data_IF_825781867913
#
_entry.id   IF_825781867913
#
_cell.length_a   1.000
_cell.length_b   1.000
_cell.length_c   1.000
_cell.angle_alpha   90.00
_cell.angle_beta   90.00
_cell.angle_gamma   90.00
#
_symmetry.space_group_name_H-M   'P 1'
#
loop_
_entity.id
_entity.type
_entity.pdbx_description
1 polymer ?
#
# COMPACT_ATOMS: atom_id res chain seq x y z
N UNK A 1 -10.43 -25.15 37.34
CA UNK A 1 -9.71 -26.09 36.25
C UNK A 1 -8.58 -25.38 35.75
N UNK A 2 -7.66 -24.63 36.04
CA UNK A 2 -6.31 -23.88 35.50
C UNK A 2 -6.19 -24.32 34.19
N UNK A 3 -6.43 -24.19 32.43
CA UNK A 3 -5.63 -24.30 31.79
C UNK A 3 -4.60 -23.71 31.62
N UNK A 4 -3.33 -24.14 31.02
CA UNK A 4 -2.06 -24.21 31.48
C UNK A 4 -2.02 -23.10 30.11
N UNK A 5 -2.27 -21.97 30.29
CA UNK A 5 -1.46 -21.20 29.36
C UNK A 5 -0.58 -21.11 28.22
N UNK A 6 0.60 -21.90 29.41
CA UNK A 6 1.93 -22.17 28.49
C UNK A 6 2.17 -22.42 26.98
N UNK A 7 1.04 -23.68 27.01
CA UNK A 7 1.40 -24.86 25.43
C UNK A 7 0.95 -23.52 24.03
N UNK A 8 -0.35 -22.51 24.71
CA UNK A 8 -0.82 -21.71 24.03
C UNK A 8 0.38 -20.78 22.69
N UNK A 9 0.78 -20.17 24.68
CA UNK A 9 1.94 -19.17 24.32
C UNK A 9 3.47 -19.68 23.30
N UNK A 10 3.60 -20.72 23.49
CA UNK A 10 4.71 -21.30 22.46
C UNK A 10 4.11 -21.61 21.28
N UNK A 11 2.85 -22.54 21.22
CA UNK A 11 2.51 -22.20 19.60
C UNK A 11 2.31 -21.04 19.17
N UNK A 12 2.00 -19.62 19.61
CA UNK A 12 2.22 -18.41 19.37
C UNK A 12 3.33 -17.46 19.08
N UNK A 13 3.99 -17.87 19.71
CA UNK A 13 5.50 -17.55 19.52
C UNK A 13 6.17 -18.13 18.44
N UNK A 14 5.77 -19.54 18.06
CA UNK A 14 6.53 -20.22 16.93
C UNK A 14 6.03 -20.23 15.98
N UNK A 15 4.63 -19.33 15.63
CA UNK A 15 3.88 -18.98 14.32
C UNK A 15 4.56 -17.63 14.62
N UNK A 16 4.47 -16.46 15.06
CA UNK A 16 5.18 -15.00 15.30
C UNK A 16 6.49 -15.13 14.07
N UNK A 17 7.06 -16.36 15.10
CA UNK A 17 8.62 -16.05 14.73
C UNK A 17 8.80 -16.93 12.96
N UNK A 18 8.41 -17.99 12.65
CA UNK A 18 8.29 -18.83 11.68
C UNK A 18 8.15 -18.00 10.43
N UNK A 19 6.64 -16.96 10.71
CA UNK A 19 5.48 -16.17 9.88
C UNK A 19 6.94 -14.87 9.41
N UNK A 20 7.60 -14.32 10.22
CA UNK A 20 8.49 -12.62 10.69
C UNK A 20 9.70 -13.86 10.40
N UNK A 21 10.42 -14.49 10.23
CA UNK A 21 12.12 -15.49 10.00
C UNK A 21 12.41 -14.28 8.65
N UNK A 22 11.55 -14.22 7.17
CA UNK A 22 12.63 -13.50 7.01
C UNK A 22 12.82 -11.66 6.96
N UNK A 23 12.09 -11.45 7.55
CA UNK A 23 12.12 -10.08 7.99
C UNK A 23 12.87 -9.84 9.10
N UNK A 24 13.10 -10.86 10.44
CA UNK A 24 14.11 -10.88 11.44
C UNK A 24 15.61 -11.01 10.56
N UNK A 25 15.36 -11.83 9.42
CA UNK A 25 16.99 -12.51 8.90
C UNK A 25 17.04 -11.29 8.24
N UNK A 26 15.99 -10.47 7.58
CA UNK A 26 16.71 -9.22 7.21
C UNK A 26 17.64 -7.97 7.82
N UNK A 27 16.66 -7.67 9.01
CA UNK A 27 16.79 -6.87 10.04
C UNK A 27 17.92 -6.91 10.34
N UNK A 28 18.21 -8.83 11.10
CA UNK A 28 19.69 -8.60 11.75
C UNK A 28 20.76 -8.48 10.15
N UNK A 29 20.47 -8.95 9.18
CA UNK A 29 21.61 -9.07 7.76
C UNK A 29 21.95 -7.39 7.48
N UNK A 30 20.72 -6.76 7.95
CA UNK A 30 21.36 -4.93 7.74
C UNK A 30 22.24 -4.37 8.86
N UNK A 31 22.73 -4.95 9.62
CA UNK A 31 23.67 -4.79 11.17
C UNK A 31 24.69 -5.57 11.03
N UNK A 32 24.95 -6.28 10.09
CA UNK A 32 25.88 -7.20 9.94
C UNK A 32 26.78 -6.50 9.01
N UNK A 33 28.42 -6.39 9.27
CA UNK A 33 29.73 -5.85 8.23
C UNK A 33 29.90 -6.82 7.26
N UNK A 34 30.48 -6.24 6.17
CA UNK A 34 30.75 -7.11 5.12
C UNK A 34 30.91 -8.29 4.58
N UNK A 35 32.55 -8.69 6.51
CA UNK A 35 33.36 -9.92 6.31
C UNK A 35 31.80 -11.19 6.69
N UNK A 36 31.39 -10.15 8.20
CA UNK A 36 30.28 -10.99 8.82
C UNK A 36 29.15 -11.86 7.79
N UNK A 37 28.70 -10.99 7.00
CA UNK A 37 27.58 -11.14 6.08
C UNK A 37 27.50 -12.84 4.84
N UNK A 38 28.85 -12.71 4.81
CA UNK A 38 29.25 -13.50 3.75
C UNK A 38 29.63 -14.99 4.45
N UNK A 39 30.19 -14.87 5.91
CA UNK A 39 30.86 -15.94 6.99
C UNK A 39 29.28 -16.77 7.74
N UNK A 40 28.63 -15.68 8.33
CA UNK A 40 27.78 -15.72 9.51
C UNK A 40 26.24 -15.62 9.11
N UNK A 41 25.50 -16.98 8.62
CA UNK A 41 24.43 -17.26 8.37
C UNK A 41 23.54 -17.18 9.81
N UNK A 42 23.97 -17.54 10.81
CA UNK A 42 23.11 -17.12 12.16
C UNK A 42 22.24 -15.65 12.15
N UNK A 43 21.23 -15.42 13.19
CA UNK A 43 20.38 -14.21 13.28
C UNK A 43 21.11 -13.00 13.91
N UNK A 44 22.17 -14.32 15.02
CA UNK A 44 23.04 -13.48 15.37
C UNK A 44 23.86 -12.80 15.29
N UNK A 45 24.03 -11.31 15.33
CA UNK A 45 24.76 -10.02 15.03
C UNK A 45 26.17 -10.24 16.09
N UNK A 46 27.25 -10.53 15.83
CA UNK A 46 28.48 -10.81 15.73
C UNK A 46 29.14 -8.95 16.59
N UNK A 47 28.96 -8.09 15.29
CA UNK A 47 29.66 -6.75 15.54
C UNK A 47 28.45 -6.15 14.60
N UNK A 48 27.74 -5.54 15.41
CA UNK A 48 26.91 -4.71 14.63
C UNK A 48 27.07 -3.52 14.41
N UNK A 49 27.28 -3.33 13.44
CA UNK A 49 27.44 -1.58 12.35
C UNK A 49 26.15 -1.37 11.56
N UNK A 50 26.30 0.58 11.34
CA UNK A 50 25.19 0.97 11.12
C UNK A 50 26.14 1.32 9.36
N UNK A 51 27.07 0.74 8.84
CA UNK A 51 27.95 1.11 7.80
C UNK A 51 27.10 0.41 6.82
N UNK A 52 26.18 0.01 6.87
CA UNK A 52 25.08 -0.25 5.58
C UNK A 52 24.20 0.67 5.53
N UNK A 53 23.93 1.38 6.99
CA UNK A 53 22.44 2.13 6.46
C UNK A 53 23.18 3.79 5.92
N UNK A 54 24.20 3.83 6.72
CA UNK A 54 25.66 4.83 5.86
C UNK A 54 25.60 4.98 4.53
N UNK A 55 25.51 3.95 3.87
CA UNK A 55 26.34 3.63 2.89
C UNK A 55 24.63 4.42 1.83
N UNK A 56 23.33 3.69 2.51
CA UNK A 56 22.15 3.76 2.12
C UNK A 56 21.55 5.41 1.85
N UNK A 57 22.49 5.79 2.77
CA UNK A 57 21.47 7.05 2.98
C UNK A 57 22.78 8.64 2.40
N UNK A 58 23.97 7.83 1.91
CA UNK A 58 25.31 8.93 1.74
C UNK A 58 24.90 8.49 0.00
N UNK A 59 24.83 7.61 -0.51
CA UNK A 59 24.87 7.63 -1.78
C UNK A 59 23.34 8.45 -2.76
N UNK A 60 23.96 9.44 -3.76
CA UNK A 60 23.13 10.79 -3.89
C UNK A 60 23.03 10.63 -5.76
N UNK A 61 24.04 9.62 -6.36
CA UNK A 61 24.01 9.46 -7.37
C UNK A 61 22.79 8.81 -7.87
N UNK A 62 23.20 7.32 -8.84
CA UNK A 62 21.88 6.57 -9.29
C UNK A 62 21.30 5.82 -8.81
N UNK A 63 21.37 5.90 -7.34
CA UNK A 63 20.82 4.73 -6.23
C UNK A 63 20.38 6.42 -5.45
N UNK A 64 20.25 7.17 -5.40
CA UNK A 64 18.93 7.94 -4.35
C UNK A 64 18.12 7.65 -3.57
N UNK A 65 18.27 7.04 -2.63
CA UNK A 65 17.26 6.52 -1.78
C UNK A 65 16.09 7.38 -1.59
N UNK A 66 16.50 8.87 -1.28
CA UNK A 66 15.69 9.88 -0.70
C UNK A 66 14.98 10.10 -2.07
N UNK A 67 15.08 9.80 -3.24
CA UNK A 67 14.21 10.22 -4.43
C UNK A 67 13.46 9.21 -4.65
N UNK A 68 13.50 7.71 -4.61
CA UNK A 68 13.09 6.70 -4.39
C UNK A 68 11.87 7.09 -3.59
N UNK A 69 12.34 7.06 -2.28
CA UNK A 69 11.12 7.06 -1.21
C UNK A 69 10.21 8.64 -1.48
N UNK A 70 10.95 9.53 -2.01
CA UNK A 70 9.69 10.68 -2.43
C UNK A 70 8.86 10.33 -3.40
N UNK A 71 9.25 9.89 -4.57
CA UNK A 71 8.03 9.03 -5.51
C UNK A 71 7.33 8.22 -5.20
N UNK A 72 7.60 7.01 -4.32
CA UNK A 72 6.83 6.24 -3.57
C UNK A 72 5.55 6.83 -2.90
N UNK A 73 6.66 8.06 -2.22
CA UNK A 73 4.90 9.11 -1.53
C UNK A 73 4.25 9.55 -2.05
N UNK A 74 4.38 10.15 -2.87
CA UNK A 74 4.00 11.04 -4.28
C UNK A 74 2.99 10.10 -4.66
N UNK A 75 3.39 8.87 -5.00
CA UNK A 75 2.51 8.14 -5.91
C UNK A 75 1.52 7.10 -5.27
N UNK A 76 2.07 6.96 -4.15
CA UNK A 76 0.91 6.05 -3.54
C UNK A 76 0.05 6.96 -2.74
N UNK A 77 0.39 8.71 -2.69
CA UNK A 77 -0.58 9.17 -1.79
C UNK A 77 -1.74 9.41 -3.10
N UNK A 78 -1.42 9.70 -4.31
CA UNK A 78 -2.44 9.99 -5.75
C UNK A 78 -2.91 8.77 -5.69
N UNK A 79 -2.24 8.02 -5.96
CA UNK A 79 -2.88 6.35 -6.22
C UNK A 79 -3.88 5.77 -5.16
N UNK A 80 -3.86 6.34 -3.44
CA UNK A 80 -4.89 5.92 -2.74
C UNK A 80 -6.17 6.65 -2.74
N UNK A 81 -5.65 8.17 -2.34
CA UNK A 81 -6.38 9.45 -2.59
C UNK A 81 -7.44 9.81 -3.90
N UNK A 82 -6.86 9.86 -5.13
CA UNK A 82 -7.78 10.32 -6.35
C UNK A 82 -8.89 8.80 -6.51
N UNK A 83 -8.53 7.57 -6.18
CA UNK A 83 -10.12 6.71 -6.50
C UNK A 83 -10.78 6.36 -5.64
N UNK A 84 -10.93 7.40 -3.93
CA UNK A 84 -11.13 7.69 -3.14
C UNK A 84 -12.86 8.79 -3.68
N UNK A 85 -12.02 9.56 -3.95
CA UNK A 85 -12.44 11.05 -4.26
C UNK A 85 -13.50 10.47 -5.61
N UNK A 86 -13.22 9.85 -6.65
CA UNK A 86 -14.16 9.54 -7.83
C UNK A 86 -15.00 7.99 -6.88
N UNK A 87 -14.73 7.52 -6.12
CA UNK A 87 -15.54 6.34 -5.97
C UNK A 87 -16.36 6.61 -4.82
N UNK A 88 -16.51 7.18 -3.65
CA UNK A 88 -17.46 7.80 -2.92
C UNK A 88 -18.63 8.25 -3.43
N UNK A 89 -18.45 9.68 -4.77
CA UNK A 89 -19.92 9.79 -5.08
C UNK A 89 -20.10 8.54 -6.55
N UNK A 90 -19.67 7.53 -6.75
CA UNK A 90 -20.04 6.68 -7.88
C UNK A 90 -20.45 5.76 -6.76
N UNK A 91 -20.43 5.50 -5.69
CA UNK A 91 -20.91 4.40 -4.50
C UNK A 91 -22.07 4.36 -3.60
N UNK A 92 -22.49 6.11 -3.59
CA UNK A 92 -23.55 6.50 -3.12
C UNK A 92 -25.00 5.92 -4.04
N UNK A 93 -24.95 6.23 -5.16
CA UNK A 93 -26.01 5.62 -6.15
C UNK A 93 -25.97 4.83 -6.49
N UNK A 94 -24.93 3.36 -6.65
CA UNK A 94 -24.91 2.03 -6.52
C UNK A 94 -25.75 1.64 -5.31
N UNK A 95 -25.36 2.04 -4.21
CA UNK A 95 -25.63 1.48 -2.96
C UNK A 95 -27.40 1.64 -2.77
N UNK A 96 -27.78 3.38 -2.79
CA UNK A 96 -28.70 3.51 -2.74
C UNK A 96 -30.05 2.94 -3.65
N UNK A 97 -29.50 3.13 -4.99
CA UNK A 97 -30.74 3.20 -6.41
C UNK A 97 -30.38 2.31 -7.49
N UNK A 98 -29.15 1.18 -6.62
CA UNK A 98 -29.11 -0.28 -7.28
C UNK A 98 -28.11 0.46 -8.68
N UNK A 99 -27.88 1.15 -9.42
CA UNK A 99 -27.43 2.16 -10.30
C UNK A 99 -26.03 1.04 -10.67
N UNK A 100 -26.01 0.99 -11.93
CA UNK A 100 -24.63 -0.08 -12.24
C UNK A 100 -24.38 -1.17 -11.63
N UNK A 101 -25.34 -1.54 -10.07
CA UNK A 101 -24.75 -2.66 -9.17
C UNK A 101 -24.87 -3.71 -9.93
N UNK A 102 -25.53 -4.52 -11.02
CA UNK A 102 -25.96 -5.48 -11.46
C UNK A 102 -25.24 -6.24 -12.77
N UNK A 103 -24.49 -5.02 -13.15
CA UNK A 103 -22.97 -5.09 -14.49
C UNK A 103 -22.27 -4.05 -14.13
N UNK A 104 -22.07 -2.99 -13.74
CA UNK A 104 -20.47 -1.94 -13.38
C UNK A 104 -19.82 -2.40 -12.82
N UNK A 105 -20.42 -2.69 -11.27
CA UNK A 105 -20.03 -2.99 -9.88
C UNK A 105 -19.43 -4.41 -10.26
N UNK A 106 -20.03 -5.54 -10.60
CA UNK A 106 -18.74 -6.83 -10.74
C UNK A 106 -18.20 -6.83 -11.74
N UNK A 107 -18.67 -6.19 -13.05
CA UNK A 107 -17.34 -5.53 -14.32
C UNK A 107 -16.31 -4.91 -13.69
N UNK A 108 -16.16 -3.83 -13.04
CA UNK A 108 -15.12 -3.27 -12.81
C UNK A 108 -14.37 -4.06 -11.47
N UNK A 109 -14.76 -4.91 -10.69
CA UNK A 109 -14.12 -5.26 -9.35
C UNK A 109 -13.78 -6.48 -10.28
N UNK A 110 -14.27 -7.22 -11.40
CA UNK A 110 -13.63 -8.62 -11.58
C UNK A 110 -12.32 -8.04 -12.74
N UNK A 111 -12.17 -6.83 -13.01
CA UNK A 111 -10.58 -6.26 -13.66
C UNK A 111 -9.29 -6.66 -12.92
N UNK A 112 -9.73 -6.97 -11.64
CA UNK A 112 -9.21 -7.28 -10.44
C UNK A 112 -8.05 -8.65 -10.82
N UNK A 113 -9.54 -9.84 -11.12
CA UNK A 113 -8.77 -11.80 -11.71
C UNK A 113 -7.74 -11.23 -12.92
N UNK A 114 -7.69 -9.79 -13.93
CA UNK A 114 -6.64 -10.26 -14.62
C UNK A 114 -5.30 -9.71 -14.43
N UNK A 115 -4.55 -10.25 -14.93
CA UNK A 115 -3.11 -10.34 -14.59
C UNK A 115 -2.81 -8.71 -14.99
N UNK A 116 -1.89 -7.71 -14.50
CA UNK A 116 -1.87 -6.42 -14.76
C UNK A 116 -0.53 -6.26 -16.05
N UNK A 117 -0.11 -7.21 -15.88
CA UNK A 117 1.15 -7.24 -17.24
C UNK A 117 0.45 -7.01 -18.75
N UNK A 118 -1.02 -7.73 -18.56
CA UNK A 118 -1.95 -7.55 -19.84
C UNK A 118 -1.88 -6.51 -20.77
N UNK A 119 -1.79 -5.21 -19.90
CA UNK A 119 -2.18 -3.73 -19.66
C UNK A 119 -0.85 -3.27 -20.02
N UNK A 120 0.33 -3.81 -19.87
CA UNK A 120 1.58 -3.09 -19.76
C UNK A 120 1.82 -2.28 -21.24
N UNK A 121 1.94 -2.92 -22.30
CA UNK A 121 2.27 -2.36 -23.58
C UNK A 121 1.34 -1.03 -23.81
N UNK A 122 0.21 -1.35 -24.22
CA UNK A 122 -0.96 -0.55 -24.69
C UNK A 122 -1.12 0.96 -23.60
N UNK A 123 -0.43 0.37 -22.19
CA UNK A 123 -0.63 1.29 -21.24
C UNK A 123 0.70 2.55 -21.05
N UNK A 124 1.72 1.61 -21.84
CA UNK A 124 3.28 2.36 -21.92
C UNK A 124 2.87 3.11 -23.21
N UNK A 125 2.57 2.88 -24.50
CA UNK A 125 2.30 3.83 -25.30
C UNK A 125 1.32 4.97 -25.28
N UNK A 126 0.63 4.81 -24.58
CA UNK A 126 -0.34 5.73 -23.91
C UNK A 126 0.23 6.70 -23.49
N UNK A 127 0.84 6.55 -22.31
CA UNK A 127 1.56 7.32 -21.18
C UNK A 127 2.99 8.02 -22.09
N UNK A 128 3.64 7.25 -23.17
CA UNK A 128 4.31 7.64 -23.62
C UNK A 128 3.89 8.66 -24.87
N UNK A 129 2.85 8.67 -25.44
CA UNK A 129 1.92 9.45 -26.27
C UNK A 129 1.82 11.13 -25.39
N UNK A 130 1.00 10.47 -24.29
CA UNK A 130 0.81 12.29 -23.43
C UNK A 130 2.23 13.06 -22.44
N UNK A 131 3.12 12.31 -22.89
CA UNK A 131 4.15 12.49 -21.72
C UNK A 131 4.22 12.13 -20.84
N UNK A 132 3.45 11.47 -19.85
CA UNK A 132 3.36 10.89 -18.81
C UNK A 132 4.37 10.09 -18.58
N UNK A 133 5.06 9.30 -18.99
CA UNK A 133 6.64 8.40 -18.67
C UNK A 133 7.80 9.46 -17.82
N UNK A 134 7.91 8.21 -16.84
CA UNK A 134 9.39 9.02 -16.06
C UNK A 134 8.65 9.99 -15.03
N UNK A 135 6.76 10.45 -14.47
CA UNK A 135 6.71 11.24 -14.22
C UNK A 135 6.18 11.13 -12.46
N UNK A 136 5.91 11.57 -11.64
CA UNK A 136 5.23 10.97 -10.49
C UNK A 136 3.83 10.93 -10.15
N UNK A 137 3.32 11.95 -11.28
CA UNK A 137 2.05 11.99 -11.49
C UNK A 137 1.39 10.95 -12.32
N UNK A 138 1.95 10.94 -13.24
CA UNK A 138 1.96 9.41 -14.08
C UNK A 138 1.75 8.25 -13.61
N UNK A 139 2.68 8.30 -12.70
CA UNK A 139 2.98 6.51 -11.75
C UNK A 139 1.68 7.03 -10.87
N UNK A 140 1.05 7.85 -9.92
CA UNK A 140 0.14 7.99 -9.54
C UNK A 140 -1.17 7.59 -10.07
N UNK A 141 -1.25 8.20 -11.18
CA UNK A 141 -2.74 8.12 -12.16
C UNK A 141 -2.76 6.75 -12.38
N UNK A 142 -1.65 5.50 -12.31
CA UNK A 142 -1.88 4.46 -13.21
C UNK A 142 -2.68 3.50 -12.03
N UNK A 143 -1.50 3.93 -10.47
CA UNK A 143 -2.11 3.41 -9.06
C UNK A 143 -3.16 3.73 -8.83
N UNK A 144 -3.51 4.75 -9.20
CA UNK A 144 -5.15 4.79 -9.00
C UNK A 144 -6.33 4.25 -9.37
N UNK A 145 -5.63 3.74 -11.21
CA UNK A 145 -6.91 3.13 -12.14
C UNK A 145 -7.02 1.98 -11.07
N UNK A 146 -5.81 0.87 -10.77
CA UNK A 146 -5.46 -0.04 -10.14
C UNK A 146 -5.89 -0.24 -8.90
N UNK A 147 -6.44 0.74 -7.94
CA UNK A 147 -6.60 0.77 -6.78
C UNK A 147 -8.30 0.91 -6.94
N UNK A 148 -8.73 1.48 -7.92
CA UNK A 148 -9.86 1.61 -8.30
C UNK A 148 -11.30 1.15 -7.42
N UNK A 149 -11.17 -0.35 -8.49
CA UNK A 149 -11.78 -1.55 -8.05
C UNK A 149 -12.17 -2.10 -6.64
N UNK A 150 -11.09 -1.64 -5.95
CA UNK A 150 -11.17 -1.84 -4.08
C UNK A 150 -11.43 -0.67 -3.82
N UNK A 151 -11.43 0.10 -4.15
CA UNK A 151 -11.71 1.34 -3.44
C UNK A 151 -13.39 1.55 -3.73
N UNK A 152 -13.96 1.52 -4.60
CA UNK A 152 -15.47 1.32 -5.17
C UNK A 152 -15.92 -0.05 -4.47
N UNK A 153 -15.62 -0.96 -4.18
CA UNK A 153 -16.18 -2.38 -3.33
C UNK A 153 -15.91 -1.71 -2.15
N UNK A 154 -15.07 -0.94 -1.26
CA UNK A 154 -15.02 -1.20 0.31
C UNK A 154 -16.36 0.12 0.48
N UNK A 155 -16.33 1.07 -0.40
CA UNK A 155 -17.29 2.56 -0.63
C UNK A 155 -18.56 2.36 -1.00
N UNK A 156 -19.09 1.55 -2.04
CA UNK A 156 -20.33 0.83 -2.01
C UNK A 156 -20.69 0.37 -0.46
N UNK A 157 -19.84 -0.76 0.18
CA UNK A 157 -20.36 -1.48 1.25
C UNK A 157 -20.23 -0.31 2.61
N UNK A 158 -19.37 0.40 2.52
CA UNK A 158 -19.11 1.61 3.64
C UNK A 158 -20.53 2.78 3.71
N UNK A 159 -21.13 3.02 2.24
CA UNK A 159 -22.37 3.48 1.93
C UNK A 159 -23.25 2.82 2.00
N UNK A 160 -23.64 1.52 1.80
CA UNK A 160 -24.46 0.95 2.37
C UNK A 160 -24.96 0.34 4.19
N UNK A 161 -23.96 0.85 5.22
CA UNK A 161 -24.13 0.73 6.35
C UNK A 161 -24.68 2.19 6.99
N UNK A 162 -24.70 3.25 5.77
CA UNK A 162 -24.95 4.03 6.43
C UNK A 162 -26.69 4.19 6.54
N UNK A 163 -27.22 4.64 7.76
CA UNK A 163 -28.45 4.42 7.76
C UNK A 163 -29.64 5.46 6.95
N UNK A 164 -30.74 4.86 6.35
CA UNK A 164 -31.49 5.60 5.29
C UNK A 164 -31.82 6.90 5.90
N UNK A 165 -32.73 6.50 6.52
CA UNK A 165 -33.10 7.67 7.87
C UNK A 165 -32.47 8.93 8.20
N UNK A 166 -31.26 8.55 8.24
CA UNK A 166 -30.61 9.85 8.33
C UNK A 166 -30.03 10.66 6.89
N UNK A 167 -30.08 9.91 5.68
CA UNK A 167 -30.28 10.80 4.33
C UNK A 167 -31.57 11.34 4.41
N UNK A 168 -32.61 10.53 4.95
CA UNK A 168 -34.42 11.04 4.13
C UNK A 168 -34.38 12.35 5.39
N UNK A 169 -33.82 12.44 6.86
CA UNK A 169 -34.14 13.64 7.97
C UNK A 169 -33.22 14.74 7.22
N UNK A 170 -32.00 14.34 6.63
CA UNK A 170 -31.70 15.86 5.64
C UNK A 170 -31.95 16.42 4.40
N UNK A 171 -32.91 15.18 3.67
CA UNK A 171 -33.43 15.60 2.40
C UNK A 171 -34.88 16.46 2.94
N UNK A 172 -35.40 15.97 4.23
CA UNK A 172 -36.44 16.64 4.43
C UNK A 172 -36.27 18.57 5.37
N UNK A 173 -35.05 18.49 5.19
CA UNK A 173 -34.38 19.56 5.70
C UNK A 173 -33.93 20.55 4.31
N UNK A 174 -34.48 19.84 2.96
CA UNK A 174 -34.35 20.60 1.80
C UNK A 174 -32.43 20.40 1.67
N UNK A 175 -32.00 20.05 1.86
CA UNK A 175 -30.51 19.20 1.52
C UNK A 175 -30.11 18.63 0.65
N UNK A 176 -29.28 19.52 -0.28
CA UNK A 176 -28.67 18.74 -1.98
C UNK A 176 -28.24 17.70 -1.74
N UNK A 177 -27.82 16.70 -3.07
CA UNK A 177 -27.09 15.90 -3.15
C UNK A 177 -25.88 16.20 -2.72
N UNK A 178 -25.32 16.89 -2.85
CA UNK A 178 -23.74 17.23 -3.11
C UNK A 178 -23.40 17.93 -1.59
N UNK A 179 -24.32 18.25 -0.76
CA UNK A 179 -24.52 18.90 0.64
C UNK A 179 -24.73 17.81 1.81
N UNK A 180 -25.69 16.13 1.14
CA UNK A 180 -25.96 15.41 1.90
C UNK A 180 -24.58 14.46 1.85
N UNK A 181 -23.58 14.19 0.38
CA UNK A 181 -22.66 13.35 0.45
C UNK A 181 -21.16 13.98 1.15
N UNK A 182 -21.46 15.23 1.81
CA UNK A 182 -19.88 16.11 2.15
C UNK A 182 -20.44 16.05 3.40
N UNK A 183 -21.73 16.47 4.35
CA UNK A 183 -21.97 16.76 5.57
C UNK A 183 -23.01 15.76 6.51
N UNK A 184 -23.31 14.58 5.18
CA UNK A 184 -24.26 13.31 6.06
C UNK A 184 -23.07 11.89 5.71
N UNK A 185 -23.10 11.75 4.48
CA UNK A 185 -22.85 10.62 3.99
C UNK A 185 -20.70 10.17 4.64
N UNK A 186 -20.24 11.32 3.86
CA UNK A 186 -18.40 11.70 3.86
C UNK A 186 -17.95 11.33 6.07
N UNK A 187 -18.69 11.84 6.62
CA UNK A 187 -18.61 12.06 8.08
C UNK A 187 -18.71 10.44 8.74
N UNK A 188 -20.12 10.25 8.34
CA UNK A 188 -20.48 8.70 8.42
C UNK A 188 -19.05 7.58 7.94
N UNK A 189 -18.83 7.63 7.27
CA UNK A 189 -17.94 6.81 6.28
C UNK A 189 -16.74 7.19 6.68
N UNK A 190 -16.11 8.14 7.44
CA UNK A 190 -15.42 8.76 7.40
C UNK A 190 -13.71 7.32 8.21
N UNK A 191 -14.41 6.33 9.00
CA UNK A 191 -13.65 5.28 9.85
C UNK A 191 -13.31 4.39 8.48
N UNK A 192 -14.47 3.70 7.59
CA UNK A 192 -13.73 3.37 5.87
C UNK A 192 -13.34 3.62 5.31
N UNK A 193 -13.42 5.07 4.98
CA UNK A 193 -12.62 5.89 3.93
C UNK A 193 -11.05 5.78 4.36
N UNK A 194 -10.50 5.66 6.34
CA UNK A 194 -9.28 5.86 6.17
C UNK A 194 -9.00 4.55 6.27
N UNK A 195 -9.47 3.24 6.34
CA UNK A 195 -8.97 2.62 6.59
C UNK A 195 -8.36 1.99 4.58
N UNK A 196 -9.93 2.67 3.75
CA UNK A 196 -9.68 2.26 2.46
C UNK A 196 -8.47 3.09 1.83
N UNK A 197 -8.21 4.14 2.48
CA UNK A 197 -6.64 4.99 2.07
C UNK A 197 -5.55 4.19 2.59
N UNK A 198 -5.87 3.74 3.56
CA UNK A 198 -4.76 3.11 3.99
C UNK A 198 -3.99 1.47 3.04
N UNK A 199 -5.13 0.80 3.08
CA UNK A 199 -5.11 -0.33 2.40
C UNK A 199 -4.45 0.26 0.20
N UNK A 200 -5.42 1.52 0.10
CA UNK A 200 -4.88 2.01 -1.16
C UNK A 200 -3.38 2.35 -1.04
N UNK A 201 -2.74 2.94 -0.06
CA UNK A 201 -1.48 3.71 0.42
C UNK A 201 -0.63 2.29 -0.26
N UNK A 202 -0.70 1.28 0.98
CA UNK A 202 0.07 0.04 1.17
C UNK A 202 0.17 -0.58 -0.57
N UNK A 203 -1.47 -0.97 -1.18
CA UNK A 203 -1.04 -1.15 -2.32
C UNK A 203 -0.78 -0.76 -3.29
N UNK A 204 -0.75 0.54 -3.69
CA UNK A 204 0.12 1.37 -4.60
C UNK A 204 1.99 1.86 -3.92
N UNK A 205 2.08 1.98 -2.68
CA UNK A 205 3.34 1.56 -2.21
C UNK A 205 4.18 0.08 -2.43
N UNK A 206 3.51 -0.44 -2.36
CA UNK A 206 3.76 -2.35 -2.94
C UNK A 206 3.86 -2.22 -4.57
N UNK A 207 3.44 -1.58 -5.67
CA UNK A 207 3.37 -1.45 -6.93
C UNK A 207 4.39 -1.79 -7.44
N UNK A 208 5.06 -2.64 -8.24
CA UNK A 208 6.64 -2.85 -9.05
C UNK A 208 6.63 -2.40 -10.20
N UNK A 209 5.34 -3.23 -10.72
CA UNK A 209 5.18 -3.37 -12.35
C UNK A 209 5.23 -2.10 -12.87
N UNK A 210 4.23 -1.46 -12.91
CA UNK A 210 4.17 -0.02 -13.29
C UNK A 210 5.02 0.76 -12.87
N UNK A 211 5.69 0.72 -11.54
CA UNK A 211 7.34 1.34 -11.70
C UNK A 211 7.74 0.98 -12.63
N UNK A 212 8.45 -0.15 -12.78
CA UNK A 212 9.45 -0.65 -13.81
C UNK A 212 9.41 -0.05 -14.85
N UNK A 213 7.62 -0.28 -15.56
CA UNK A 213 7.76 0.11 -16.57
C UNK A 213 7.87 1.07 -17.33
N UNK A 214 7.28 2.01 -16.21
CA UNK A 214 7.10 3.68 -16.83
C UNK A 214 7.80 4.94 -16.28
N UNK A 215 8.98 4.19 -15.96
CA UNK A 215 9.98 5.18 -14.89
C UNK A 215 11.17 5.11 -15.27
N UNK A 216 12.09 5.93 -15.46
CA UNK A 216 13.54 5.66 -15.62
C UNK A 216 14.87 6.30 -14.92
N UNK A 217 14.57 7.69 -14.61
CA UNK A 217 15.32 8.67 -13.39
C UNK A 217 14.03 9.08 -12.21
N UNK A 218 13.29 10.17 -13.22
CA UNK A 218 12.88 11.38 -12.21
C UNK A 218 11.81 10.50 -11.10
N UNK A 219 11.18 9.57 -11.42
CA UNK A 219 9.74 9.31 -10.84
C UNK A 219 9.95 7.46 -9.79
N UNK A 220 11.18 7.34 -10.26
CA UNK A 220 11.67 5.57 -10.21
C UNK A 220 11.11 5.32 -8.44
N UNK A 221 9.99 4.34 -8.52
CA UNK A 221 9.58 4.04 -6.96
C UNK A 221 11.00 3.38 -6.15
N UNK A 222 10.68 3.16 -4.78
CA UNK A 222 11.11 2.85 -3.85
C UNK A 222 11.31 1.06 -3.84
N UNK A 223 9.99 0.97 -4.59
CA UNK A 223 10.53 -0.67 -4.81
C UNK A 223 11.29 -1.47 -5.81
N UNK A 224 11.08 -0.14 -7.27
CA UNK A 224 11.90 -0.30 -8.11
C UNK A 224 13.54 -0.08 -7.92
N UNK A 225 13.43 1.48 -7.32
CA UNK A 225 14.68 1.89 -6.93
C UNK A 225 15.65 0.37 -5.90
N UNK A 226 14.54 -0.21 -4.97
CA UNK A 226 15.59 -1.31 -4.05
C UNK A 226 15.92 -2.22 -4.72
N UNK A 227 15.36 -2.75 -5.65
CA UNK A 227 15.75 -3.53 -6.88
C UNK A 227 17.30 -3.43 -7.02
N UNK A 228 17.60 -2.52 -7.55
CA UNK A 228 19.37 -2.01 -8.09
C UNK A 228 20.59 -2.46 -7.49
N UNK A 229 19.67 -2.39 -5.79
CA UNK A 229 20.82 -2.54 -4.91
C UNK A 229 20.78 -4.82 -5.18
N UNK A 230 20.11 -5.07 -5.72
CA UNK A 230 20.66 -6.60 -5.59
C UNK A 230 21.39 -6.68 -7.35
N UNK A 231 21.61 -5.63 -7.71
CA UNK A 231 22.54 -5.93 -9.48
C UNK A 231 23.83 -6.28 -8.78
N UNK A 232 24.56 -6.91 -9.50
CA UNK A 232 25.56 -7.54 -9.58
C UNK A 232 26.89 -6.47 -10.11
N UNK A 233 27.38 -5.73 -9.41
CA UNK A 233 28.37 -4.47 -10.70
C UNK A 233 29.43 -5.64 -9.68
N UNK A 234 29.71 -6.16 -10.29
CA UNK A 234 31.27 -6.76 -11.00
C UNK A 234 31.82 -7.13 -9.80
N UNK A 235 31.38 -7.54 -8.64
CA UNK A 235 32.06 -7.69 -7.40
C UNK A 235 30.71 -8.81 -6.34
N UNK A 236 29.90 -9.15 -6.73
CA UNK A 236 28.48 -9.79 -6.37
C UNK A 236 27.62 -8.71 -5.63
N UNK A 237 26.37 -9.56 -4.83
CA UNK A 237 25.73 -8.79 -3.91
C UNK A 237 26.30 -8.00 -3.06
N UNK A 238 25.66 -7.28 -2.55
CA UNK A 238 26.20 -6.52 -1.48
C UNK A 238 24.78 -6.51 -0.48
N UNK A 239 25.18 -8.14 0.09
CA UNK A 239 23.78 -8.36 0.73
C UNK A 239 23.69 -7.47 2.13
N UNK A 240 24.18 -7.01 2.58
CA UNK A 240 24.11 -5.82 4.01
C UNK A 240 23.43 -4.59 3.39
N UNK A 241 23.99 -4.33 2.37
CA UNK A 241 23.40 -3.14 1.57
C UNK A 241 21.90 -3.39 1.45
N UNK A 242 21.85 -3.89 0.53
CA UNK A 242 20.58 -4.98 0.27
C UNK A 242 19.39 -4.90 1.33
N UNK A 243 19.90 -5.65 2.15
CA UNK A 243 18.84 -5.31 3.34
C UNK A 243 19.08 -4.53 4.23
N UNK A 244 20.05 -2.98 4.42
CA UNK A 244 19.57 -2.15 4.99
C UNK A 244 18.59 -1.21 3.73
N UNK A 245 18.47 -1.22 2.54
CA UNK A 245 17.68 -0.72 1.73
C UNK A 245 16.47 -1.34 2.26
N UNK A 246 16.33 -2.59 1.90
CA UNK A 246 14.58 -3.13 2.19
C UNK A 246 14.38 -2.83 3.73
N UNK A 247 15.07 -2.54 4.46
CA UNK A 247 14.33 -2.28 5.84
C UNK A 247 14.03 -0.79 5.65
N UNK A 248 14.96 0.08 5.23
CA UNK A 248 14.26 1.88 4.92
C UNK A 248 13.01 1.72 4.17
N UNK A 249 13.15 1.04 3.04
CA UNK A 249 11.90 0.76 1.96
C UNK A 249 10.74 0.21 2.68
N UNK A 250 10.79 -0.21 4.07
CA UNK A 250 9.48 -0.81 4.70
C UNK A 250 9.11 0.41 6.00
N UNK A 251 9.68 1.49 5.86
CA UNK A 251 9.93 2.42 6.99
C UNK A 251 8.54 3.01 6.56
N UNK A 252 7.72 3.48 5.46
CA UNK A 252 6.64 4.92 5.11
C UNK A 252 5.57 3.63 5.58
N UNK A 253 5.14 2.61 5.10
CA UNK A 253 3.90 1.86 4.98
C UNK A 253 3.94 1.25 7.19
N UNK A 254 5.12 0.92 7.24
CA UNK A 254 4.99 0.47 8.80
C UNK A 254 4.78 1.86 9.51
N UNK A 255 5.43 2.65 9.19
CA UNK A 255 4.60 4.21 10.30
C UNK A 255 3.25 4.28 9.70
N UNK A 256 2.87 4.51 9.03
CA UNK A 256 1.54 4.80 8.36
C UNK A 256 0.84 3.37 9.36
N UNK A 257 1.21 2.38 9.29
CA UNK A 257 0.58 1.14 9.90
C UNK A 257 0.25 1.68 11.32
N UNK A 258 1.34 1.98 12.46
CA UNK A 258 1.84 2.65 13.70
C UNK A 258 0.51 4.11 14.17
N UNK A 259 0.82 4.79 13.32
CA UNK A 259 -0.05 6.09 13.31
C UNK A 259 -1.43 5.61 13.49
N UNK A 260 -2.05 4.45 12.31
CA UNK A 260 -3.12 3.79 12.29
C UNK A 260 -3.94 3.24 12.90
N UNK A 261 -3.20 2.00 12.99
CA UNK A 261 -3.42 1.20 14.30
C UNK A 261 -4.58 0.84 14.87
N UNK A 262 -4.79 2.00 15.38
CA UNK A 262 -6.37 2.44 16.36
C UNK A 262 -7.42 2.66 15.20
N UNK A 263 -7.26 2.96 14.17
CA UNK A 263 -8.59 2.83 13.69
C UNK A 263 -8.99 2.26 12.79
N UNK A 264 -7.96 1.43 11.92
CA UNK A 264 -7.74 -0.07 12.00
C UNK A 264 -8.88 -1.06 12.75
N UNK A 265 -8.01 -1.13 13.79
CA UNK A 265 -8.62 -2.10 14.96
C UNK A 265 -10.12 -2.40 15.19
N UNK A 266 -10.68 -0.85 14.65
CA UNK A 266 -12.17 -0.61 15.10
C UNK A 266 -13.00 -1.23 13.79
N UNK A 267 -12.80 -1.27 12.24
CA UNK A 267 -13.06 -1.10 11.02
C UNK A 267 -13.36 -3.01 10.94
N UNK A 268 -12.24 -3.67 11.37
CA UNK A 268 -11.92 -4.62 10.81
C UNK A 268 -13.02 -5.40 11.64
N UNK A 269 -13.20 -5.59 12.83
CA UNK A 269 -14.06 -6.55 13.78
C UNK A 269 -15.60 -6.19 13.31
N UNK A 270 -16.04 -5.20 12.67
CA UNK A 270 -17.47 -5.15 13.00
C UNK A 270 -17.55 -5.87 11.28
N UNK A 271 -16.68 -6.53 10.13
CA UNK A 271 -17.67 -7.22 9.22
C UNK A 271 -17.14 -8.58 9.38
N UNK A 272 -16.55 -8.88 10.55
CA UNK A 272 -15.92 -10.54 10.96
C UNK A 272 -16.85 -11.11 12.00
N UNK A 273 -18.15 -10.45 12.48
CA UNK A 273 -18.74 -11.03 13.85
C UNK A 273 -20.09 -11.04 12.95
N UNK A 274 -20.55 -10.89 12.07
CA UNK A 274 -21.97 -10.89 11.41
C UNK A 274 -21.80 -12.47 10.50
N UNK A 275 -21.41 -13.31 11.86
CA UNK A 275 -21.82 -15.10 11.34
C UNK A 275 -22.42 -15.46 12.72
#
# INVERSE_FOLDING_TARGET
MKRSLTPRWIVFFLAAFTMNFPVIATFATAFKGPREVNRNPSLWVENPTLENFSKVLTITDRLNVYEYLWSSVVAAFVGALLPMLIALPIAWPMARRGYGKKILFPLVVNLRALPLIIFAIPLYMMYATVGLLDTKLGLGLILAVVNLPLTLMLLVNAVAEVPIELEEAARMDGTGTARLLTHVVFPLCRPTLITTFIFGFITAWNEFLFGLMLTTNNAVPMTVGASFFFATSGGGVQWGVAAAVMVVAALPPLFLGLVMYRRISGSLIVGAVKG
#
